data_IF_428871682082
#
_entry.id   IF_428871682082
#
_cell.length_a   1.000
_cell.length_b   1.000
_cell.length_c   1.000
_cell.angle_alpha   90.00
_cell.angle_beta   90.00
_cell.angle_gamma   90.00
#
_symmetry.space_group_name_H-M   'P 1'
#
loop_
_entity.id
_entity.type
_entity.pdbx_description
1 polymer ?
#
# COMPACT_ATOMS: atom_id res chain seq x y z
N UNK A 1 14.61 -11.30 -11.60
CA UNK A 1 13.22 -11.31 -12.18
C UNK A 1 12.56 -12.76 -12.10
N UNK A 2 11.73 -12.98 -11.09
CA UNK A 2 10.91 -14.14 -10.33
C UNK A 2 9.77 -13.87 -11.94
N UNK A 3 10.09 -13.61 -13.16
CA UNK A 3 9.13 -13.22 -13.93
C UNK A 3 7.18 -14.30 -14.00
N UNK A 4 6.63 -14.01 -13.26
CA UNK A 4 5.54 -14.82 -13.36
C UNK A 4 4.95 -14.45 -13.91
N UNK A 5 5.03 -13.92 -15.05
CA UNK A 5 3.87 -13.86 -16.77
C UNK A 5 2.98 -14.39 -17.20
N UNK A 6 3.31 -15.80 -17.28
CA UNK A 6 2.69 -16.62 -17.81
C UNK A 6 1.47 -16.67 -16.41
N UNK A 7 1.60 -17.17 -15.30
CA UNK A 7 0.66 -17.09 -14.01
C UNK A 7 -0.35 -15.91 -13.94
N UNK A 8 0.48 -14.44 -14.02
CA UNK A 8 -0.35 -12.97 -14.05
C UNK A 8 -1.63 -13.09 -15.14
N UNK A 9 -0.74 -13.57 -16.46
CA UNK A 9 -2.02 -13.67 -17.77
C UNK A 9 -2.66 -14.93 -17.21
N UNK A 10 -2.52 -15.63 -16.38
CA UNK A 10 -4.07 -16.67 -16.02
C UNK A 10 -5.14 -16.21 -15.23
N UNK A 11 -4.23 -15.32 -14.44
CA UNK A 11 -5.51 -14.61 -13.25
C UNK A 11 -5.90 -13.85 -14.14
N UNK A 12 -5.09 -12.47 -14.73
CA UNK A 12 -5.71 -12.03 -15.27
C UNK A 12 -6.80 -12.21 -16.03
N UNK A 13 -6.80 -13.30 -16.88
CA UNK A 13 -8.44 -13.82 -17.61
C UNK A 13 -9.57 -14.47 -16.60
N UNK A 14 -8.87 -15.02 -15.05
CA UNK A 14 -10.03 -15.46 -14.38
C UNK A 14 -10.45 -14.85 -13.50
N UNK A 15 -9.80 -13.21 -13.36
CA UNK A 15 -10.35 -12.33 -12.45
C UNK A 15 -10.91 -11.04 -13.32
N UNK A 16 -10.29 -10.50 -14.11
CA UNK A 16 -10.77 -9.91 -15.31
C UNK A 16 -10.14 -8.48 -14.58
N UNK A 17 -9.06 -8.59 -13.99
CA UNK A 17 -8.22 -7.36 -13.32
C UNK A 17 -6.96 -7.72 -13.75
N UNK A 18 -5.88 -6.46 -14.00
CA UNK A 18 -4.28 -7.06 -14.41
C UNK A 18 -3.83 -7.02 -13.12
N UNK A 19 -3.35 -8.33 -13.26
CA UNK A 19 -2.05 -8.61 -12.17
C UNK A 19 -0.95 -7.71 -11.99
N UNK A 20 -0.31 -6.94 -11.19
CA UNK A 20 1.04 -6.41 -11.65
C UNK A 20 2.05 -7.05 -10.74
N UNK A 21 1.46 -7.47 -9.78
CA UNK A 21 2.85 -8.74 -9.25
C UNK A 21 2.25 -9.84 -8.53
N UNK A 22 3.27 -10.61 -8.16
CA UNK A 22 3.14 -11.93 -7.33
C UNK A 22 4.21 -12.10 -6.34
N UNK A 23 3.98 -11.84 -5.25
CA UNK A 23 4.90 -11.62 -4.33
C UNK A 23 5.33 -10.67 -4.39
N UNK A 24 6.78 -10.29 -3.40
CA UNK A 24 7.27 -8.93 -4.04
C UNK A 24 9.02 -9.16 -3.83
N UNK A 25 9.69 -7.87 -4.67
CA UNK A 25 11.19 -8.06 -4.75
C UNK A 25 11.50 -7.13 -3.98
N UNK A 26 10.87 -6.32 -3.19
CA UNK A 26 11.53 -5.81 -2.19
C UNK A 26 12.93 -5.96 -1.44
N UNK A 27 13.73 -5.41 -1.18
CA UNK A 27 14.43 -5.63 -0.39
C UNK A 27 14.68 -5.10 1.48
N UNK A 28 14.36 -5.69 1.71
CA UNK A 28 13.91 -5.65 3.80
C UNK A 28 15.81 -4.85 3.62
N UNK A 29 15.48 -3.95 4.59
CA UNK A 29 16.32 -3.52 5.75
C UNK A 29 16.46 -3.78 7.48
N UNK A 30 15.65 -4.13 7.46
CA UNK A 30 14.77 -4.30 9.17
C UNK A 30 14.26 -5.19 9.61
N UNK A 31 14.08 -5.92 10.35
CA UNK A 31 13.56 -6.82 11.13
C UNK A 31 12.23 -7.58 10.80
N UNK A 32 10.96 -6.22 10.50
CA UNK A 32 9.77 -5.99 10.45
C UNK A 32 9.74 -6.13 8.58
N UNK A 33 10.58 -5.47 8.27
CA UNK A 33 10.36 -5.57 6.51
C UNK A 33 10.71 -6.92 6.00
N UNK A 34 11.61 -7.72 6.85
CA UNK A 34 12.44 -9.01 6.52
C UNK A 34 10.89 -9.98 6.73
N UNK A 35 9.89 -9.62 8.06
CA UNK A 35 9.18 -10.62 7.72
C UNK A 35 7.99 -10.38 7.19
N UNK A 36 7.70 -9.14 6.63
CA UNK A 36 6.54 -9.03 5.72
C UNK A 36 7.07 -9.46 4.29
N UNK A 37 8.09 -9.17 3.60
CA UNK A 37 8.59 -9.58 2.67
C UNK A 37 8.51 -11.27 2.39
N UNK A 38 8.97 -12.25 3.20
CA UNK A 38 8.55 -13.20 3.63
C UNK A 38 7.07 -13.72 3.31
N UNK A 39 6.62 -13.28 4.22
CA UNK A 39 4.74 -13.10 4.53
C UNK A 39 4.18 -12.95 2.70
N UNK A 40 4.63 -11.91 1.87
CA UNK A 40 4.40 -11.04 0.65
C UNK A 40 4.64 -12.62 -0.46
N UNK A 41 5.70 -12.87 -0.65
CA UNK A 41 6.40 -14.26 -1.41
C UNK A 41 6.21 -15.58 -1.11
N UNK A 42 5.63 -15.79 0.64
CA UNK A 42 5.67 -17.38 0.93
C UNK A 42 4.14 -17.25 0.42
N UNK A 43 2.84 -16.28 0.87
CA UNK A 43 1.78 -16.52 0.57
C UNK A 43 1.45 -16.10 -0.93
N UNK A 44 2.51 -15.81 -1.81
CA UNK A 44 2.29 -15.63 -2.95
C UNK A 44 1.45 -14.25 -3.44
N UNK A 45 0.95 -13.22 -2.41
CA UNK A 45 0.14 -11.90 -2.04
C UNK A 45 -0.02 -11.71 -3.80
N UNK A 46 -1.09 -10.95 -4.52
CA UNK A 46 -0.71 -10.53 -5.83
C UNK A 46 -1.31 -9.20 -5.55
N UNK A 47 -0.86 -7.94 -6.36
CA UNK A 47 -1.25 -6.75 -6.35
C UNK A 47 -1.85 -6.71 -7.63
N UNK A 48 -3.56 -6.06 -7.82
CA UNK A 48 -3.98 -6.39 -8.65
C UNK A 48 -4.26 -5.34 -9.02
N UNK A 49 -4.71 -4.66 -10.33
CA UNK A 49 -5.18 -2.99 -11.01
C UNK A 49 -6.76 -3.41 -10.98
N UNK A 50 -7.63 -3.14 -10.12
CA UNK A 50 -8.87 -2.69 -10.23
C UNK A 50 -9.36 -1.67 -10.80
N UNK A 51 -8.89 -0.43 -10.95
CA UNK A 51 -8.85 0.73 -11.73
C UNK A 51 -8.10 1.47 -11.97
N UNK A 52 -7.23 1.65 -13.48
CA UNK A 52 -6.01 1.87 -13.59
C UNK A 52 -5.86 3.83 -13.09
N UNK A 53 -4.51 3.84 -12.45
CA UNK A 53 -4.00 5.36 -12.09
C UNK A 53 -3.91 6.27 -13.70
N UNK A 54 -4.29 7.39 -13.71
CA UNK A 54 -4.17 8.47 -14.68
C UNK A 54 -2.71 9.27 -14.05
N UNK A 55 -1.90 8.87 -14.22
CA UNK A 55 -0.69 9.66 -13.52
C UNK A 55 -0.56 10.72 -14.39
N UNK A 56 -0.29 11.89 -14.16
CA UNK A 56 -0.40 13.09 -14.50
C UNK A 56 0.76 13.96 -13.36
N UNK A 57 0.95 15.37 -13.75
CA UNK A 57 1.03 16.64 -12.65
C UNK A 57 0.10 16.95 -11.93
N UNK A 58 -0.58 17.12 -12.92
CA UNK A 58 -2.48 18.09 -12.17
C UNK A 58 -3.00 16.62 -11.47
N UNK A 59 -2.82 15.69 -11.92
CA UNK A 59 -3.42 14.22 -10.42
C UNK A 59 -2.46 14.38 -9.82
N UNK A 60 -1.20 14.01 -9.45
CA UNK A 60 -0.59 14.16 -8.87
C UNK A 60 -0.46 15.16 -7.40
N UNK A 61 -0.66 16.18 -8.16
CA UNK A 61 -1.23 18.07 -7.39
C UNK A 61 -2.44 18.05 -6.78
N UNK A 62 -3.85 17.58 -7.72
CA UNK A 62 -4.99 17.11 -6.75
C UNK A 62 -4.99 15.86 -5.77
N UNK A 63 -4.32 15.02 -6.04
CA UNK A 63 -4.05 14.11 -4.87
C UNK A 63 -3.25 14.69 -3.77
N UNK A 64 -2.47 15.51 -3.91
CA UNK A 64 -1.87 15.74 -2.68
C UNK A 64 -2.88 17.38 -2.11
N UNK A 65 -3.88 17.76 -2.63
CA UNK A 65 -4.25 18.73 -1.92
C UNK A 65 -5.65 18.35 -1.19
N UNK A 66 -6.11 17.01 -1.97
CA UNK A 66 -6.84 16.34 -1.61
C UNK A 66 -6.78 15.64 0.02
N UNK A 67 -5.38 15.03 -0.33
CA UNK A 67 -4.72 14.03 1.16
C UNK A 67 -3.78 15.12 1.71
N UNK A 68 -4.04 16.35 1.80
CA UNK A 68 -3.32 17.63 2.72
C UNK A 68 -4.24 17.99 3.41
N UNK A 69 -5.30 18.20 2.73
CA UNK A 69 -6.94 19.42 2.74
C UNK A 69 -6.12 20.85 2.05
N UNK A 70 -6.93 21.45 1.38
CA UNK A 70 -6.51 22.47 0.19
C UNK A 70 -6.84 23.24 1.54
N UNK A 71 -6.86 23.49 2.80
CA UNK A 71 -6.46 25.16 3.33
C UNK A 71 -5.32 24.90 4.02
N UNK A 72 -4.77 23.72 3.59
CA UNK A 72 -3.37 23.36 4.35
C UNK A 72 -2.05 23.70 3.13
N UNK A 73 -2.55 24.54 1.68
CA UNK A 73 -1.78 25.04 0.47
C UNK A 73 -2.19 26.04 0.57
N UNK A 74 -1.20 26.69 0.27
CA UNK A 74 -1.49 28.59 0.14
C UNK A 74 -2.51 29.05 -1.19
N UNK A 75 -2.96 29.50 -1.25
CA UNK A 75 -3.56 29.85 -2.93
C UNK A 75 -2.96 30.30 -3.83
N UNK A 76 -1.61 31.20 -3.46
CA UNK A 76 -0.78 31.76 -4.37
C UNK A 76 0.76 30.82 -4.94
N UNK A 77 0.66 29.40 -4.18
CA UNK A 77 1.55 28.59 -4.39
C UNK A 77 1.75 28.21 -5.88
N UNK A 78 3.07 27.99 -6.40
CA UNK A 78 3.41 27.33 -7.35
C UNK A 78 3.88 25.75 -7.61
N UNK A 79 3.17 24.66 -8.18
CA UNK A 79 3.57 23.35 -8.47
C UNK A 79 4.62 23.60 -9.42
N UNK A 80 5.71 22.72 -9.28
CA UNK A 80 6.59 22.32 -10.19
C UNK A 80 7.01 20.88 -10.05
N UNK A 81 6.82 20.39 -11.42
CA UNK A 81 7.14 18.81 -11.50
C UNK A 81 8.73 18.81 -12.04
N UNK A 82 10.04 18.45 -11.10
CA UNK A 82 11.19 18.70 -11.28
C UNK A 82 11.56 17.11 -12.27
N UNK A 83 11.04 16.26 -11.84
CA UNK A 83 11.18 14.78 -12.86
C UNK A 83 9.56 14.38 -12.97
N UNK A 84 9.30 13.99 -14.25
CA UNK A 84 7.99 12.93 -14.63
C UNK A 84 7.90 12.23 -13.63
N UNK A 85 6.87 12.13 -12.87
CA UNK A 85 6.20 10.32 -12.76
C UNK A 85 6.50 9.08 -13.84
N UNK A 86 6.98 8.16 -13.02
CA UNK A 86 6.72 6.74 -13.82
C UNK A 86 5.10 6.17 -13.87
N UNK A 87 4.80 6.19 -15.21
CA UNK A 87 3.61 6.33 -15.53
C UNK A 87 3.10 4.67 -15.22
N UNK A 88 3.97 3.69 -14.40
CA UNK A 88 3.63 2.54 -14.18
C UNK A 88 3.42 2.24 -12.65
N UNK A 89 2.66 1.20 -11.90
CA UNK A 89 2.40 1.59 -10.57
C UNK A 89 2.94 -0.08 -10.61
N UNK A 90 4.52 0.51 -9.50
CA UNK A 90 5.86 -1.00 -9.33
C UNK A 90 5.67 -1.53 -7.87
N UNK A 91 4.52 -2.48 -7.73
CA UNK A 91 4.70 -3.50 -6.62
C UNK A 91 5.87 -2.87 -4.82
N UNK A 92 7.35 -3.41 -5.56
CA UNK A 92 8.37 -3.02 -4.28
C UNK A 92 7.85 -1.74 -4.07
N UNK A 93 7.50 -0.49 -5.08
CA UNK A 93 7.78 0.70 -4.41
C UNK A 93 6.50 1.05 -3.47
N UNK A 94 5.25 -0.02 -3.39
CA UNK A 94 4.26 -0.17 -2.46
C UNK A 94 4.44 -0.88 -1.63
N UNK A 95 5.49 -1.70 -1.43
CA UNK A 95 5.56 -2.90 -0.19
C UNK A 95 6.83 -1.72 0.66
N UNK A 96 7.52 -0.76 -0.25
CA UNK A 96 8.41 -0.31 0.54
C UNK A 96 7.99 1.65 1.00
N UNK A 97 6.75 2.16 -0.19
CA UNK A 97 6.18 2.88 0.65
C UNK A 97 4.85 3.54 1.61
N UNK A 98 4.01 1.99 1.12
CA UNK A 98 2.82 2.18 1.77
C UNK A 98 2.78 0.87 2.47
N UNK A 99 3.88 -0.04 3.24
CA UNK A 99 3.61 -1.16 3.76
C UNK A 99 4.21 -0.86 4.54
N UNK A 100 5.54 -0.67 4.08
CA UNK A 100 7.18 -0.50 5.36
C UNK A 100 7.27 1.10 6.18
N UNK A 101 7.11 1.91 4.63
CA UNK A 101 7.46 3.28 5.84
C UNK A 101 5.93 3.79 6.64
N UNK A 102 5.65 4.07 7.34
CA UNK A 102 4.94 4.97 8.31
C UNK A 102 5.54 6.42 8.21
N UNK A 103 7.32 6.15 8.64
CA UNK A 103 7.61 7.52 9.36
C UNK A 103 8.76 7.70 7.40
N UNK A 104 8.51 9.41 7.87
CA UNK A 104 9.55 9.90 6.82
C UNK A 104 10.10 11.05 7.30
N UNK A 105 11.58 11.15 6.37
CA UNK A 105 12.40 12.20 7.21
C UNK A 105 12.20 13.72 6.69
N UNK A 106 11.58 14.70 7.25
CA UNK A 106 11.83 16.07 7.28
C UNK A 106 13.01 16.88 7.38
N UNK A 107 13.80 17.13 6.00
CA UNK A 107 14.70 18.30 6.06
C UNK A 107 13.97 19.63 6.07
N UNK A 108 14.77 20.60 6.82
CA UNK A 108 14.55 22.26 6.98
C UNK A 108 15.52 22.87 7.02
N UNK A 109 15.94 23.40 6.15
CA UNK A 109 17.09 24.49 6.17
C UNK A 109 16.72 26.05 6.26
N UNK A 110 17.26 27.07 6.75
CA UNK A 110 17.60 28.16 6.80
C UNK A 110 19.04 28.54 6.15
N UNK A 111 18.92 29.25 5.20
CA UNK A 111 19.85 30.39 4.51
C UNK A 111 20.96 31.24 5.15
N UNK A 112 20.39 31.26 6.82
CA UNK A 112 21.34 32.07 7.72
C UNK A 112 20.61 31.98 9.24
N UNK A 113 21.95 31.55 10.18
CA UNK A 113 21.08 30.90 11.45
C UNK A 113 20.17 31.85 12.23
N UNK A 114 19.08 31.31 12.68
CA UNK A 114 18.05 32.28 13.47
C UNK A 114 17.52 31.99 14.34
N UNK A 115 17.17 32.41 15.69
CA UNK A 115 16.10 31.73 16.35
C UNK A 115 15.20 31.08 16.22
N UNK A 116 14.65 31.39 15.35
CA UNK A 116 13.36 30.54 14.52
C UNK A 116 13.30 29.06 14.70
N UNK A 117 14.65 28.49 14.25
CA UNK A 117 14.86 27.26 14.63
C UNK A 117 14.64 26.44 15.48
N UNK A 118 14.34 27.08 16.38
CA UNK A 118 13.86 26.55 18.12
C UNK A 118 12.17 26.38 17.87
N UNK A 119 11.52 27.64 17.26
CA UNK A 119 10.04 27.65 17.01
C UNK A 119 10.23 26.27 16.39
N UNK A 120 10.66 26.18 15.06
CA UNK A 120 10.68 24.97 14.16
C UNK A 120 10.36 23.71 15.26
N UNK A 121 11.43 23.73 15.76
CA UNK A 121 11.73 22.12 16.50
C UNK A 121 10.54 22.00 17.58
N UNK A 122 10.40 23.07 18.01
CA UNK A 122 9.09 23.25 19.02
C UNK A 122 7.64 23.15 18.17
N UNK A 123 7.47 23.31 17.15
CA UNK A 123 6.15 23.02 16.03
C UNK A 123 6.49 21.83 15.70
N UNK A 124 7.49 21.18 15.39
CA UNK A 124 7.56 19.54 14.91
C UNK A 124 7.55 18.46 16.15
N UNK A 125 8.21 18.66 16.92
CA UNK A 125 7.13 17.95 18.37
C UNK A 125 5.67 17.86 18.62
N UNK A 126 5.50 19.14 18.45
CA UNK A 126 4.03 19.44 19.05
C UNK A 126 2.77 18.83 18.07
N UNK A 127 3.58 18.42 16.66
CA UNK A 127 2.91 17.94 15.94
C UNK A 127 3.37 16.12 15.27
N UNK A 128 3.79 15.64 16.59
CA UNK A 128 4.66 14.40 16.96
C UNK A 128 5.38 14.39 15.90
N UNK A 129 5.91 15.05 15.79
CA UNK A 129 7.67 14.53 15.30
C UNK A 129 8.85 13.98 16.50
N UNK A 130 9.95 13.62 15.76
CA UNK A 130 10.89 13.09 16.31
C UNK A 130 12.12 14.36 15.77
N UNK A 131 12.92 14.80 16.68
CA UNK A 131 14.13 15.91 16.06
C UNK A 131 15.36 14.64 16.07
N UNK A 132 15.84 14.35 15.11
CA UNK A 132 16.76 13.64 15.25
C UNK A 132 18.23 14.12 15.03
N UNK A 133 18.79 15.15 14.27
CA UNK A 133 19.45 16.42 14.08
C UNK A 133 19.07 17.41 14.17
N UNK A 134 19.56 18.71 15.17
CA UNK A 134 19.44 20.19 14.54
C UNK A 134 20.92 21.15 14.97
N UNK A 135 21.18 21.54 13.68
CA UNK A 135 21.78 22.78 14.05
C UNK A 135 21.30 24.43 14.24
N UNK A 136 22.12 25.57 13.64
CA UNK A 136 21.79 26.70 13.93
C UNK A 136 21.68 27.01 12.70
N UNK A 137 20.88 26.24 11.54
CA UNK A 137 20.73 26.23 10.29
C UNK A 137 19.44 25.06 9.96
N UNK A 138 19.57 24.11 10.43
CA UNK A 138 19.60 22.96 9.47
C UNK A 138 18.34 21.80 10.78
N UNK A 139 17.43 21.22 10.95
CA UNK A 139 16.70 20.26 11.34
C UNK A 139 16.65 19.28 10.28
N UNK A 140 16.94 18.01 10.54
CA UNK A 140 16.35 16.57 10.20
C UNK A 140 15.46 15.92 11.25
N UNK A 141 14.01 16.36 11.07
CA UNK A 141 13.21 15.46 11.91
C UNK A 141 12.91 14.53 11.15
N UNK A 142 12.17 13.47 12.23
CA UNK A 142 11.21 11.87 11.87
C UNK A 142 9.77 12.12 11.74
N UNK A 143 8.60 12.06 10.79
CA UNK A 143 7.23 12.23 10.83
C UNK A 143 6.34 11.34 10.72
N UNK A 144 5.39 11.05 11.48
CA UNK A 144 4.81 9.67 11.22
C UNK A 144 4.17 9.75 9.78
N UNK A 145 4.01 10.33 8.95
CA UNK A 145 3.68 10.41 7.30
C UNK A 145 4.65 10.98 6.21
N UNK A 146 4.59 10.81 5.08
CA UNK A 146 5.04 11.76 3.92
C UNK A 146 3.82 12.73 3.87
N UNK A 147 2.47 12.81 4.08
CA UNK A 147 1.52 13.56 4.03
C UNK A 147 1.41 14.79 5.17
N UNK A 148 1.90 14.22 6.70
CA UNK A 148 2.56 15.55 7.84
C UNK A 148 3.90 15.57 7.33
N UNK A 149 4.69 14.82 6.85
CA UNK A 149 5.69 15.65 6.45
C UNK A 149 5.54 17.10 6.15
N UNK A 150 4.80 16.87 5.06
CA UNK A 150 4.96 17.47 3.86
C UNK A 150 3.73 18.89 4.72
N UNK A 151 2.60 18.59 4.99
CA UNK A 151 1.72 19.63 5.43
C UNK A 151 2.98 20.02 6.84
N UNK A 152 3.60 19.69 7.68
CA UNK A 152 4.60 20.26 8.51
C UNK A 152 5.73 20.99 8.08
N UNK A 153 6.49 20.93 6.93
CA UNK A 153 6.54 21.82 6.12
C UNK A 153 6.65 22.97 5.21
N UNK A 154 5.33 22.56 5.07
CA UNK A 154 4.07 23.99 4.22
C UNK A 154 4.22 24.72 5.35
N UNK A 155 3.57 24.10 6.93
CA UNK A 155 3.70 25.34 7.80
C UNK A 155 4.62 26.43 8.16
N UNK A 156 5.79 25.53 8.42
CA UNK A 156 7.24 26.00 8.57
C UNK A 156 7.87 26.80 7.82
N UNK A 157 7.55 26.86 6.44
CA UNK A 157 7.73 27.43 5.39
C UNK A 157 7.29 29.21 5.31
N UNK A 158 5.34 28.61 5.52
CA UNK A 158 4.98 29.49 6.10
C UNK A 158 5.55 30.45 7.36
N UNK A 159 5.74 30.27 8.31
CA UNK A 159 6.37 30.85 9.64
C UNK A 159 7.87 31.34 9.41
N UNK A 160 8.10 30.56 8.35
CA UNK A 160 9.76 31.67 7.64
C UNK A 160 9.15 32.70 7.24
N UNK A 161 8.53 32.54 6.36
CA UNK A 161 8.16 33.77 5.25
C UNK A 161 7.19 35.37 5.99
N UNK A 162 6.36 34.34 7.19
CA UNK A 162 5.95 35.54 8.17
C UNK A 162 7.07 36.23 8.88
N UNK A 163 8.18 35.48 9.27
CA UNK A 163 9.56 36.20 9.77
C UNK A 163 10.36 36.91 8.82
N UNK A 164 10.09 36.97 7.55
CA UNK A 164 11.31 37.65 6.34
C UNK A 164 12.46 36.56 6.09
N UNK A 165 11.98 35.23 6.87
CA UNK A 165 13.16 34.25 6.52
C UNK A 165 13.01 33.33 5.42
N UNK A 166 13.77 33.36 4.17
CA UNK A 166 13.70 32.09 3.49
C UNK A 166 14.09 30.61 4.22
N UNK A 167 13.00 29.69 4.06
CA UNK A 167 12.79 28.43 4.57
C UNK A 167 12.96 27.58 3.22
N UNK A 168 13.86 26.72 3.54
CA UNK A 168 13.84 25.16 2.62
C UNK A 168 13.28 24.31 3.54
N UNK A 169 12.86 23.26 2.47
CA UNK A 169 12.49 21.69 3.37
C UNK A 169 12.40 20.63 2.06
N UNK A 170 12.78 19.50 2.50
CA UNK A 170 12.31 18.69 1.82
C UNK A 170 11.69 17.25 2.36
N UNK A 171 11.17 16.49 1.95
CA UNK A 171 10.30 15.57 1.95
C UNK A 171 11.29 13.95 1.59
N UNK A 172 11.77 13.05 2.62
CA UNK A 172 12.23 12.07 2.06
C UNK A 172 12.17 10.24 2.76
N UNK A 173 12.59 9.45 2.22
CA UNK A 173 12.91 8.14 3.19
C UNK A 173 13.68 7.96 4.38
N UNK A 174 14.29 8.53 3.65
CA UNK A 174 15.93 8.45 4.69
C UNK A 174 16.04 10.46 4.96
N UNK A 175 16.83 10.33 6.13
CA UNK A 175 17.41 11.68 6.32
C UNK A 175 18.64 12.69 5.15
N UNK A 176 19.38 11.18 4.69
CA UNK A 176 20.16 11.52 3.52
C UNK A 176 19.21 12.00 1.90
N UNK A 177 18.65 11.13 2.07
CA UNK A 177 17.11 11.38 0.89
C UNK A 177 16.04 12.71 0.88
N UNK A 178 16.34 12.98 1.91
CA UNK A 178 15.72 14.85 2.82
C UNK A 178 16.34 15.51 1.99
N UNK A 179 18.02 15.75 2.59
CA UNK A 179 18.88 16.71 2.33
C UNK A 179 19.34 16.52 0.94
N UNK A 180 19.69 15.85 0.08
CA UNK A 180 19.90 15.48 -1.62
C UNK A 180 18.41 16.16 -1.90
N UNK A 181 17.32 15.93 -1.69
CA UNK A 181 16.33 16.39 -2.47
C UNK A 181 16.10 18.50 -2.44
N UNK A 182 16.35 18.45 -0.90
CA UNK A 182 16.61 20.19 -0.69
C UNK A 182 18.09 20.69 -1.82
N UNK A 183 19.19 19.52 -1.81
CA UNK A 183 19.70 20.30 -2.71
C UNK A 183 19.72 20.36 -4.31
N UNK A 184 18.71 19.61 -4.52
CA UNK A 184 18.35 19.28 -6.14
C UNK A 184 17.34 20.42 -5.95
N UNK A 185 16.51 20.32 -5.61
CA UNK A 185 15.70 21.44 -5.46
C UNK A 185 16.00 22.85 -5.66
N UNK A 186 17.17 23.28 -5.03
CA UNK A 186 17.95 24.27 -5.38
C UNK A 186 18.57 24.61 -6.19
N UNK A 187 19.17 23.16 -7.08
CA UNK A 187 19.87 23.21 -8.52
C UNK A 187 19.01 23.69 -9.26
N UNK A 188 17.28 23.28 -9.28
CA UNK A 188 16.67 23.45 -10.51
C UNK A 188 15.78 24.32 -10.62
N UNK A 189 15.24 24.81 -9.22
CA UNK A 189 14.07 25.80 -9.04
C UNK A 189 15.51 27.23 -8.38
N UNK A 190 16.33 26.96 -8.22
CA UNK A 190 17.00 28.55 -7.25
C UNK A 190 16.81 28.25 -5.86
N UNK A 191 16.83 29.57 -5.45
CA UNK A 191 16.76 30.46 -4.14
C UNK A 191 15.37 30.70 -3.40
N UNK A 192 14.40 29.81 -4.00
CA UNK A 192 13.09 29.91 -3.22
C UNK A 192 12.43 28.96 -1.99
N UNK A 193 11.34 29.68 -1.32
CA UNK A 193 11.24 28.86 -0.38
C UNK A 193 10.34 27.99 -0.88
N UNK A 194 9.99 26.83 -0.33
CA UNK A 194 9.59 25.66 -0.83
C UNK A 194 9.36 23.91 0.07
N UNK A 195 8.77 23.38 -0.22
CA UNK A 195 8.68 22.01 -0.17
C UNK A 195 9.08 20.94 -1.28
N UNK A 196 10.66 20.36 -1.42
CA UNK A 196 10.41 19.21 -2.43
C UNK A 196 10.09 18.01 -2.07
N UNK A 197 9.25 17.39 -2.42
CA UNK A 197 9.01 15.83 -2.04
C UNK A 197 8.75 14.85 -3.15
N UNK A 198 8.39 13.56 -3.28
CA UNK A 198 8.83 12.69 -3.98
C UNK A 198 7.31 11.51 -4.14
N UNK A 199 6.50 11.71 -5.39
CA UNK A 199 5.52 10.73 -5.43
C UNK A 199 5.85 9.79 -7.04
N UNK A 200 5.38 8.31 -6.34
CA UNK A 200 5.03 7.79 -7.98
C UNK A 200 6.82 8.04 -9.02
N UNK A 201 7.77 7.34 -8.32
CA UNK A 201 9.17 7.83 -8.77
C UNK A 201 9.35 9.12 -9.67
N UNK A 202 8.32 10.41 -9.41
CA UNK A 202 8.61 11.76 -9.61
C UNK A 202 8.95 12.36 -8.91
N UNK A 203 9.50 13.59 -9.02
CA UNK A 203 10.18 14.89 -8.05
C UNK A 203 9.12 15.89 -7.75
N UNK A 204 8.99 16.19 -6.80
CA UNK A 204 7.90 17.58 -7.12
C UNK A 204 8.02 18.90 -5.90
N UNK A 205 8.06 19.76 -6.42
CA UNK A 205 8.00 21.09 -5.24
C UNK A 205 6.76 22.22 -5.32
N UNK A 206 6.56 22.60 -3.90
CA UNK A 206 5.84 23.30 -3.69
C UNK A 206 6.52 24.68 -3.54
N UNK A 207 6.31 25.89 -4.15
CA UNK A 207 6.83 26.66 -4.07
C UNK A 207 5.95 27.80 -3.30
N UNK A 208 6.58 28.91 -2.61
CA UNK A 208 5.61 29.65 -1.24
C UNK A 208 6.34 30.65 -1.48
N UNK A 209 5.55 31.93 -2.53
CA UNK A 209 5.79 33.12 -2.63
C UNK A 209 5.60 34.26 -1.82
N UNK A 210 4.62 33.92 -0.91
CA UNK A 210 3.59 34.90 -0.37
C UNK A 210 3.71 34.42 1.04
N UNK A 211 3.82 35.70 2.44
CA UNK A 211 2.97 35.15 3.37
C UNK A 211 2.08 34.19 3.64
N UNK A 212 1.72 32.93 4.69
CA UNK A 212 1.01 32.15 5.04
C UNK A 212 0.87 31.89 6.48
N UNK A 213 -0.26 31.96 7.38
CA UNK A 213 -0.96 31.14 7.75
C UNK A 213 -1.63 30.00 7.86
N UNK A 214 -1.44 29.33 7.92
CA UNK A 214 -2.52 27.72 7.67
C UNK A 214 -3.58 28.59 8.83
N UNK A 215 -4.98 28.16 8.70
CA UNK A 215 -6.13 27.89 10.01
C UNK A 215 -5.24 26.72 11.24
N UNK A 216 -5.76 27.24 12.73
CA UNK A 216 -5.49 25.97 13.53
C UNK A 216 -6.30 25.03 13.00
N UNK A 217 -5.93 23.98 12.04
CA UNK A 217 -7.07 23.03 11.74
C UNK A 217 -6.76 21.74 12.45
N UNK A 218 -7.49 21.53 13.89
CA UNK A 218 -7.71 20.33 14.45
C UNK A 218 -7.09 19.38 13.33
N UNK A 219 -6.05 18.28 13.66
CA UNK A 219 -5.44 17.22 13.47
C UNK A 219 -6.42 16.05 12.68
N UNK A 220 -7.63 16.46 13.25
CA UNK A 220 -9.16 15.19 13.17
C UNK A 220 -9.40 15.05 11.83
N UNK A 221 -9.13 15.89 10.44
CA UNK A 221 -10.33 15.72 9.20
C UNK A 221 -9.14 14.51 7.95
N UNK A 222 -8.22 14.43 8.23
CA UNK A 222 -7.46 13.50 7.52
C UNK A 222 -7.50 11.85 7.50
N UNK A 223 -8.62 11.41 7.90
CA UNK A 223 -8.58 9.75 8.51
C UNK A 223 -8.19 8.85 7.90
N UNK A 224 -7.66 8.13 8.04
CA UNK A 224 -8.07 6.68 7.15
C UNK A 224 -8.70 5.39 7.60
N UNK A 225 -9.85 5.26 7.03
CA UNK A 225 -10.83 3.75 7.92
C UNK A 225 -10.51 2.96 7.02
N UNK A 226 -10.44 1.80 8.06
CA UNK A 226 -10.49 0.55 7.45
C UNK A 226 -11.62 0.10 7.53
N UNK A 227 -12.34 -0.78 6.51
CA UNK A 227 -13.57 -1.75 6.93
C UNK A 227 -13.11 -3.23 6.76
N UNK A 228 -13.47 -4.11 7.67
CA UNK A 228 -13.09 -4.99 6.97
C UNK A 228 -14.88 -5.99 7.53
N UNK A 229 -14.53 -6.75 6.61
CA UNK A 229 -15.99 -8.10 6.95
C UNK A 229 -15.52 -9.65 6.26
N UNK A 230 -16.06 -10.16 7.25
CA UNK A 230 -15.69 -11.74 7.04
C UNK A 230 -17.22 -12.17 5.61
N UNK A 231 -16.22 -12.47 5.06
CA UNK A 231 -17.04 -13.32 3.48
C UNK A 231 -17.60 -14.49 4.07
N UNK A 232 -19.02 -15.02 3.85
CA UNK A 232 -20.08 -16.20 3.56
C UNK A 232 -19.98 -16.37 5.40
N UNK A 233 -19.97 -15.59 6.00
CA UNK A 233 -19.65 -15.76 7.77
C UNK A 233 -20.87 -16.43 8.46
N UNK A 234 -21.85 -16.37 7.80
CA UNK A 234 -23.24 -17.39 7.82
C UNK A 234 -22.77 -19.01 7.57
N UNK A 235 -22.13 -19.35 6.73
CA UNK A 235 -21.40 -20.62 6.36
C UNK A 235 -20.10 -20.74 7.31
N UNK A 236 -19.41 -19.92 7.88
CA UNK A 236 -18.53 -20.40 8.64
C UNK A 236 -18.74 -20.24 10.19
N UNK A 237 -20.03 -19.17 10.13
CA UNK A 237 -20.53 -19.61 11.50
C UNK A 237 -21.44 -21.37 12.02
N UNK A 238 -21.79 -21.27 10.81
CA UNK A 238 -22.52 -23.34 10.78
C UNK A 238 -21.47 -24.47 10.90
N UNK A 239 -20.31 -23.73 9.80
CA UNK A 239 -19.07 -25.08 10.57
C UNK A 239 -17.95 -25.14 11.30
N UNK A 240 -18.54 -23.93 11.46
CA UNK A 240 -17.31 -23.78 13.43
C UNK A 240 -17.95 -23.31 14.38
N UNK A 241 -18.90 -23.11 14.62
CA UNK A 241 -19.83 -22.54 15.44
C UNK A 241 -19.78 -20.82 15.65
N UNK A 242 -20.24 -20.07 16.48
CA UNK A 242 -20.45 -18.52 16.41
C UNK A 242 -19.50 -18.11 17.14
N UNK A 243 -19.11 -18.68 18.22
CA UNK A 243 -17.60 -18.58 18.93
C UNK A 243 -17.01 -18.03 18.63
N UNK A 244 -16.15 -19.04 17.57
CA UNK A 244 -14.75 -19.03 17.17
C UNK A 244 -14.69 -17.61 16.36
N UNK A 245 -16.20 -17.43 15.42
CA UNK A 245 -16.50 -16.10 15.05
C UNK A 245 -15.76 -14.97 15.78
N UNK A 246 -16.26 -15.17 17.09
CA UNK A 246 -16.49 -14.17 17.72
C UNK A 246 -14.86 -14.00 18.44
N UNK A 247 -14.22 -15.23 19.10
CA UNK A 247 -12.76 -15.08 18.82
C UNK A 247 -11.86 -14.86 17.71
N UNK A 248 -12.23 -14.72 16.68
CA UNK A 248 -11.55 -14.97 15.45
C UNK A 248 -11.40 -13.26 15.33
N UNK A 249 -12.93 -12.51 15.10
CA UNK A 249 -13.05 -10.56 15.26
C UNK A 249 -12.22 -10.05 16.70
N UNK A 250 -12.25 -10.61 17.66
CA UNK A 250 -11.99 -10.25 18.65
C UNK A 250 -10.39 -10.08 18.63
N UNK A 251 -9.48 -11.44 17.74
CA UNK A 251 -7.81 -11.31 17.73
C UNK A 251 -7.72 -9.96 16.43
N UNK A 252 -8.91 -10.05 15.32
CA UNK A 252 -8.56 -9.02 14.65
C UNK A 252 -8.58 -7.94 15.26
N UNK A 253 -9.48 -7.58 15.94
CA UNK A 253 -9.81 -6.08 16.46
C UNK A 253 -8.76 -5.79 17.71
N UNK A 254 -8.01 -6.88 18.46
CA UNK A 254 -6.99 -6.91 19.24
C UNK A 254 -5.71 -5.96 18.62
N UNK A 255 -4.98 -7.17 17.02
CA UNK A 255 -4.07 -6.56 16.51
C UNK A 255 -4.51 -5.27 16.06
N UNK A 256 -5.66 -4.95 15.47
CA UNK A 256 -5.48 -3.16 14.96
C UNK A 256 -5.26 -2.47 15.88
N UNK A 257 -5.60 -2.65 17.63
CA UNK A 257 -5.82 -1.64 18.96
C UNK A 257 -4.14 -1.65 19.16
N UNK A 258 -3.65 -2.67 19.01
CA UNK A 258 -2.33 -2.78 20.10
C UNK A 258 -0.81 -3.02 18.69
N UNK A 259 -1.20 -3.58 17.71
CA UNK A 259 -0.21 -4.09 16.81
C UNK A 259 -0.53 -2.62 15.67
N UNK A 260 -1.21 -2.18 15.42
CA UNK A 260 -1.17 -1.16 14.38
C UNK A 260 -1.55 0.07 14.46
N UNK A 261 -1.89 0.44 16.34
CA UNK A 261 -2.35 1.75 16.98
C UNK A 261 -3.77 2.26 16.02
N UNK A 262 -4.47 1.27 15.53
CA UNK A 262 -5.67 1.81 15.10
C UNK A 262 -6.98 2.16 16.17
N UNK A 263 -7.73 2.59 16.18
CA UNK A 263 -8.85 2.99 16.69
C UNK A 263 -10.33 2.68 16.41
N UNK A 264 -10.70 1.77 16.83
CA UNK A 264 -12.29 1.11 16.73
C UNK A 264 -13.44 2.10 17.27
N UNK A 265 -13.74 2.22 15.90
CA UNK A 265 -14.67 2.92 15.44
C UNK A 265 -16.23 2.19 15.33
N UNK A 266 -16.48 1.20 15.03
CA UNK A 266 -17.51 0.60 15.48
C UNK A 266 -16.95 -0.90 14.72
N UNK A 267 -17.96 -1.47 16.21
CA UNK A 267 -17.56 -2.98 15.99
C UNK A 267 -18.81 -3.36 17.11
N UNK A 268 -19.73 -4.71 16.50
CA UNK A 268 -20.80 -5.00 17.42
C UNK A 268 -19.79 -6.76 17.77
N UNK A 269 -19.99 -6.47 19.54
CA UNK A 269 -19.54 -8.31 19.72
C UNK A 269 -19.92 -9.22 18.82
N UNK A 270 -19.65 -10.07 18.35
CA UNK A 270 -20.30 -11.32 17.56
C UNK A 270 -20.94 -10.70 16.24
N UNK A 271 -20.58 -9.83 15.57
CA UNK A 271 -20.69 -9.59 14.38
C UNK A 271 -19.86 -10.25 13.38
N UNK A 272 -19.87 -9.81 11.84
CA UNK A 272 -18.88 -10.14 11.31
C UNK A 272 -17.66 -9.16 10.27
N UNK A 273 -18.38 -7.63 10.68
CA UNK A 273 -18.24 -6.25 10.29
C UNK A 273 -17.24 -5.50 11.51
N UNK A 274 -16.04 -4.69 10.67
CA UNK A 274 -15.60 -4.10 12.19
C UNK A 274 -14.94 -2.89 10.87
N UNK A 275 -15.23 -1.71 11.68
CA UNK A 275 -14.58 -0.55 11.75
C UNK A 275 -13.62 0.23 11.97
N UNK A 276 -12.35 0.72 11.83
CA UNK A 276 -11.41 1.01 12.16
C UNK A 276 -10.53 2.48 11.68
N UNK A 277 -9.97 3.08 12.44
CA UNK A 277 -9.32 4.78 12.02
C UNK A 277 -7.87 4.21 12.35
N UNK A 278 -7.32 5.05 11.27
CA UNK A 278 -5.79 5.09 11.38
C UNK A 278 -5.36 6.52 10.80
N UNK A 279 -3.91 6.54 11.80
CA UNK A 279 -3.49 8.07 11.96
C UNK A 279 -2.87 7.74 9.97
N UNK A 280 -2.01 7.26 9.37
CA UNK A 280 -1.66 7.26 8.18
C UNK A 280 -2.83 5.87 7.28
N UNK A 281 -2.62 5.85 6.17
CA UNK A 281 -2.99 5.03 5.54
C UNK A 281 -2.13 3.72 5.37
N UNK A 282 -0.94 4.14 5.46
CA UNK A 282 0.18 2.57 5.27
C UNK A 282 -0.25 1.44 6.68
N UNK A 283 -0.74 2.22 7.56
CA UNK A 283 -1.15 1.11 8.88
C UNK A 283 -2.50 0.91 8.71
N UNK A 284 -3.62 1.87 7.63
CA UNK A 284 -4.64 0.89 7.58
C UNK A 284 -4.77 -0.40 6.81
N UNK A 285 -3.29 -0.33 5.92
CA UNK A 285 -3.06 -1.02 4.64
C UNK A 285 -2.53 -2.37 5.35
N UNK A 286 -1.37 -1.91 6.37
CA UNK A 286 -1.15 -2.90 7.27
C UNK A 286 -1.89 -3.73 7.92
N UNK A 287 -2.83 -3.31 8.55
CA UNK A 287 -3.94 -3.73 9.13
C UNK A 287 -4.59 -4.60 8.30
N UNK A 288 -5.14 -4.13 7.36
CA UNK A 288 -5.69 -4.85 6.49
C UNK A 288 -5.34 -6.33 5.86
N UNK A 289 -3.55 -6.47 5.77
CA UNK A 289 -2.90 -7.24 5.20
C UNK A 289 -2.78 -8.44 5.84
N UNK A 290 -2.64 -7.74 7.67
CA UNK A 290 -2.61 -8.92 9.10
C UNK A 290 -3.33 -9.53 8.99
N UNK A 291 -4.49 -8.68 8.60
CA UNK A 291 -6.30 -9.71 9.09
C UNK A 291 -6.06 -10.52 8.03
N UNK A 292 -6.24 -10.12 6.79
CA UNK A 292 -6.76 -11.15 5.64
C UNK A 292 -5.76 -12.16 5.73
N UNK A 293 -4.56 -12.41 5.79
CA UNK A 293 -3.18 -13.67 6.88
C UNK A 293 -3.98 -14.04 7.55
N UNK A 294 -3.88 -13.38 8.42
CA UNK A 294 -4.24 -14.09 9.95
C UNK A 294 -5.92 -14.84 9.82
N UNK A 295 -6.83 -14.06 9.10
CA UNK A 295 -8.40 -14.59 9.09
C UNK A 295 -8.18 -16.07 8.09
N UNK A 296 -7.57 -16.00 6.94
CA UNK A 296 -7.32 -17.32 6.27
C UNK A 296 -6.75 -18.48 6.82
N UNK A 297 -5.66 -18.16 7.39
CA UNK A 297 -4.85 -19.11 8.20
C UNK A 297 -6.20 -19.76 9.13
N UNK A 298 -7.23 -19.35 9.69
CA UNK A 298 -7.98 -19.43 10.62
C UNK A 298 -9.26 -19.61 9.56
N UNK A 299 -9.47 -20.27 8.13
CA UNK A 299 -10.13 -21.13 7.33
C UNK A 299 -11.26 -19.76 6.88
N UNK A 300 -11.36 -18.46 7.55
CA UNK A 300 -12.29 -17.76 7.11
C UNK A 300 -11.39 -16.43 5.60
N UNK A 301 -12.20 -15.63 4.76
CA UNK A 301 -11.89 -14.52 3.98
C UNK A 301 -12.56 -13.83 4.52
N UNK A 302 -11.88 -12.70 4.35
CA UNK A 302 -12.23 -10.68 4.20
C UNK A 302 -12.36 -10.19 2.96
N UNK A 303 -13.24 -9.17 3.03
CA UNK A 303 -13.35 -8.07 1.73
C UNK A 303 -13.23 -7.23 3.15
N UNK A 304 -11.75 -6.53 2.88
CA UNK A 304 -11.28 -4.86 3.59
C UNK A 304 -11.23 -4.23 2.59
N UNK A 305 -11.68 -2.93 2.61
CA UNK A 305 -11.03 -1.70 1.97
C UNK A 305 -10.92 -0.38 2.56
N UNK A 306 -10.23 0.34 2.29
CA UNK A 306 -9.25 1.78 3.21
C UNK A 306 -9.50 2.63 2.44
N UNK A 307 -10.69 3.82 2.97
CA UNK A 307 -10.87 5.07 2.61
C UNK A 307 -10.89 5.77 3.26
N UNK A 308 -10.61 7.40 3.12
CA UNK A 308 -11.18 8.54 3.39
C UNK A 308 -12.14 8.71 4.38
N UNK A 309 -12.92 8.15 4.24
CA UNK A 309 -14.53 7.98 5.04
C UNK A 309 -15.24 6.87 5.41
N UNK A 310 -15.93 6.51 6.12
CA UNK A 310 -16.56 5.13 6.61
C UNK A 310 -16.90 4.80 5.38
N UNK A 311 -17.93 5.62 4.81
CA UNK A 311 -18.81 4.68 3.56
C UNK A 311 -17.54 4.57 1.99
N UNK A 312 -16.80 5.42 1.92
CA UNK A 312 -15.48 5.06 1.03
C UNK A 312 -14.67 4.20 1.16
N UNK A 313 -14.40 3.44 2.82
CA UNK A 313 -14.17 1.99 3.19
C UNK A 313 -14.64 1.33 2.89
N UNK A 314 -16.19 1.39 3.14
CA UNK A 314 -17.35 0.29 2.66
C UNK A 314 -17.62 0.04 1.32
N UNK A 315 -17.54 0.71 0.73
CA UNK A 315 -17.65 0.46 -1.03
C UNK A 315 -16.59 0.22 -1.30
N UNK A 316 -15.44 0.39 -0.86
CA UNK A 316 -14.05 -0.53 -1.71
C UNK A 316 -14.39 -1.86 -1.38
N UNK A 317 -14.76 -1.95 0.53
CA UNK A 317 -14.41 -3.72 0.28
C UNK A 317 -15.67 -4.17 -0.20
N UNK A 318 -16.74 -3.55 -0.29
CA UNK A 318 -17.79 -4.06 -1.47
C UNK A 318 -17.42 -4.70 -3.21
N UNK A 319 -15.98 -3.59 -3.64
CA UNK A 319 -15.67 -4.00 -4.85
C UNK A 319 -15.18 -5.39 -5.03
N UNK A 320 -15.01 -6.22 -3.53
CA UNK A 320 -14.28 -7.51 -3.61
C UNK A 320 -15.34 -8.28 -4.28
N UNK A 321 -16.84 -8.18 -4.01
CA UNK A 321 -17.25 -9.23 -4.33
C UNK A 321 -17.57 -9.00 -5.83
N UNK A 322 -17.34 -8.37 -6.33
CA UNK A 322 -17.11 -8.29 -7.83
C UNK A 322 -16.20 -9.05 -8.51
N UNK A 323 -15.06 -9.32 -7.90
CA UNK A 323 -13.77 -9.53 -7.99
C UNK A 323 -13.59 -11.05 -7.65
N UNK A 324 -14.07 -11.67 -8.08
CA UNK A 324 -14.06 -13.57 -7.98
C UNK A 324 -13.70 -14.45 -8.85
N UNK A 325 -13.02 -15.83 -8.78
CA UNK A 325 -13.27 -16.63 -9.62
C UNK A 325 -13.56 -17.72 -9.75
N UNK A 326 -13.38 -18.91 -9.15
CA UNK A 326 -14.61 -19.54 -8.49
C UNK A 326 -14.97 -19.58 -7.25
N UNK A 327 -13.92 -19.21 -6.22
CA UNK A 327 -14.67 -18.68 -5.02
C UNK A 327 -14.19 -17.43 -4.74
N UNK A 328 -15.15 -16.76 -3.58
CA UNK A 328 -14.83 -14.83 -3.41
C UNK A 328 -12.92 -15.29 -2.93
N UNK A 329 -12.77 -13.95 -3.49
CA UNK A 329 -10.86 -13.51 -2.95
C UNK A 329 -10.95 -12.81 -1.49
N UNK A 330 -9.57 -13.54 -1.01
CA UNK A 330 -9.59 -12.20 0.28
C UNK A 330 -8.92 -11.42 -0.42
N UNK A 331 -9.18 -10.12 -0.32
CA UNK A 331 -9.33 -8.88 -1.03
C UNK A 331 -9.06 -7.72 0.43
N UNK A 332 -7.87 -6.82 -0.31
CA UNK A 332 -7.65 -5.32 0.74
C UNK A 332 -7.64 -4.61 -0.47
N UNK A 333 -8.82 -3.96 -0.55
CA UNK A 333 -9.02 -2.52 -1.58
C UNK A 333 -8.34 -1.71 -1.33
N UNK A 334 -7.76 -0.97 -1.82
CA UNK A 334 -7.08 0.83 -1.19
C UNK A 334 -6.78 1.58 -2.98
N UNK A 335 -7.24 3.04 -2.77
CA UNK A 335 -6.33 3.78 -3.76
C UNK A 335 -4.99 3.93 -3.75
N UNK A 336 -5.06 4.21 -5.28
CA UNK A 336 -2.95 4.64 -5.33
C UNK A 336 -3.31 5.41 -6.39
N UNK A 337 -2.74 6.84 -6.65
CA UNK A 337 -2.47 7.37 -7.72
C UNK A 337 -3.80 8.17 -8.36
N UNK A 338 -5.00 7.78 -7.40
CA UNK A 338 -6.06 8.10 -8.33
C UNK A 338 -6.50 6.73 -8.62
N UNK A 339 -5.88 5.46 -8.51
CA UNK A 339 -6.17 4.33 -9.23
C UNK A 339 -7.03 3.37 -7.95
N UNK A 340 -7.76 2.22 -8.19
CA UNK A 340 -8.37 1.82 -7.58
C UNK A 340 -7.21 0.40 -7.06
N UNK A 341 -6.39 -0.66 -6.42
CA UNK A 341 -5.61 -1.11 -6.52
C UNK A 341 -5.80 -2.61 -5.39
N UNK A 342 -5.98 -3.88 -5.37
CA UNK A 342 -6.06 -4.63 -4.30
C UNK A 342 -5.15 -5.35 -4.02
N UNK A 343 -4.74 -5.66 -2.90
CA UNK A 343 -3.71 -7.01 -2.51
C UNK A 343 -5.00 -8.05 -2.41
N UNK A 344 -4.71 -9.20 -3.31
CA UNK A 344 -5.27 -10.68 -3.13
C UNK A 344 -4.33 -11.52 -2.49
N UNK A 345 -5.02 -11.99 -0.79
CA UNK A 345 -4.24 -12.84 -0.64
C UNK A 345 -4.85 -14.09 -0.77
N UNK A 346 -3.88 -15.34 -1.52
CA UNK A 346 -4.42 -16.62 -1.89
C UNK A 346 -4.63 -17.33 -0.72
N UNK A 347 -5.58 -18.34 -1.10
CA UNK A 347 -5.96 -19.63 -0.42
C UNK A 347 -5.18 -20.68 -0.33
N UNK A 348 -5.03 -21.40 0.72
CA UNK A 348 -4.21 -22.62 0.69
C UNK A 348 -3.61 -23.86 -0.51
N UNK A 349 -4.85 -23.54 -0.96
CA UNK A 349 -5.22 -24.61 -2.30
C UNK A 349 -4.77 -23.51 -3.62
N UNK A 350 -4.85 -22.33 -3.71
CA UNK A 350 -4.39 -21.90 -5.12
C UNK A 350 -2.97 -21.69 -4.55
N UNK A 351 -2.27 -21.16 -3.47
CA UNK A 351 -0.78 -21.63 -2.89
C UNK A 351 -0.25 -22.41 -2.98
N UNK A 352 -1.04 -23.75 -3.46
CA UNK A 352 -0.44 -24.64 -3.56
C UNK A 352 -0.43 -24.92 -5.22
N UNK A 353 -1.38 -24.94 -5.60
CA UNK A 353 -1.35 -24.44 -7.42
C UNK A 353 -0.26 -23.60 -7.64
N UNK A 354 0.16 -22.51 -6.83
CA UNK A 354 0.91 -21.72 -7.47
C UNK A 354 2.59 -22.18 -7.31
N UNK A 355 2.87 -22.51 -5.87
CA UNK A 355 3.84 -23.13 -5.54
C UNK A 355 4.11 -24.99 -6.47
N UNK A 356 3.21 -25.38 -7.14
CA UNK A 356 3.19 -26.46 -8.10
C UNK A 356 3.99 -25.58 -9.65
N UNK A 357 2.90 -24.83 -9.99
CA UNK A 357 3.84 -23.97 -11.41
C UNK A 357 4.87 -23.30 -11.20
N UNK A 358 5.68 -22.85 -9.77
CA UNK A 358 6.81 -22.23 -9.78
C UNK A 358 7.99 -23.38 -10.03
N UNK A 359 7.54 -24.06 -8.82
CA UNK A 359 8.85 -24.86 -8.52
C UNK A 359 8.96 -26.37 -9.38
N UNK A 360 7.94 -26.83 -9.96
CA UNK A 360 7.96 -28.35 -10.49
C UNK A 360 7.77 -28.37 -11.91
N UNK A 361 8.11 -26.84 -12.93
CA UNK A 361 7.85 -26.52 -14.43
C UNK A 361 8.70 -27.78 -15.16
N UNK A 362 9.53 -28.59 -14.93
CA UNK A 362 10.06 -29.89 -15.60
C UNK A 362 9.35 -30.82 -15.41
N UNK A 363 8.41 -31.35 -14.63
CA UNK A 363 7.34 -31.77 -14.05
C UNK A 363 6.06 -31.94 -14.61
N UNK A 364 5.73 -30.30 -14.60
CA UNK A 364 4.80 -30.06 -15.83
C UNK A 364 4.82 -30.26 -17.16
N UNK A 365 6.02 -29.43 -17.31
CA UNK A 365 6.24 -29.99 -18.77
C UNK A 365 6.30 -31.69 -19.56
N UNK A 366 6.69 -32.10 -18.28
CA UNK A 366 6.80 -33.72 -18.91
C UNK A 366 5.45 -34.36 -18.60
N UNK A 367 4.96 -33.88 -17.57
CA UNK A 367 3.41 -34.53 -17.81
C UNK A 367 2.80 -34.08 -19.32
N UNK A 368 2.62 -32.82 -19.57
CA UNK A 368 1.98 -32.22 -20.49
C UNK A 368 2.37 -32.93 -22.22
N UNK A 369 3.89 -32.94 -22.05
CA UNK A 369 4.50 -33.99 -22.96
C UNK A 369 3.65 -35.35 -23.14
N UNK A 370 3.95 -35.89 -21.71
CA UNK A 370 3.76 -37.50 -21.93
C UNK A 370 1.64 -37.34 -22.20
N UNK A 371 0.53 -36.79 -22.20
CA UNK A 371 -0.27 -36.74 -22.28
C UNK A 371 -0.61 -36.28 -23.47
N UNK A 372 0.09 -35.14 -24.35
CA UNK A 372 0.22 -34.91 -25.39
C UNK A 372 0.44 -36.02 -26.33
N UNK A 373 1.79 -36.79 -26.30
CA UNK A 373 2.16 -38.02 -27.00
C UNK A 373 1.65 -39.12 -26.95
N UNK A 374 1.08 -39.38 -25.58
CA UNK A 374 -0.28 -40.55 -25.59
C UNK A 374 -1.53 -40.42 -26.41
N UNK A 375 -1.78 -39.20 -25.94
CA UNK A 375 -3.30 -38.40 -26.86
C UNK A 375 -3.40 -38.42 -28.02
N UNK A 376 -2.05 -38.02 -28.92
CA UNK A 376 -1.70 -38.04 -30.15
C UNK A 376 -1.12 -39.58 -30.99
N UNK A 377 -1.13 -40.29 -29.95
CA UNK A 377 -0.61 -41.73 -30.68
C UNK A 377 -2.31 -42.24 -30.95
N UNK A 378 -2.80 -42.15 -29.78
CA UNK A 378 -4.06 -43.14 -29.32
C UNK A 378 -5.18 -42.20 -30.55
N UNK A 379 -4.94 -41.44 -31.03
CA UNK A 379 -5.77 -40.24 -32.05
C UNK A 379 -5.03 -41.17 -33.39
N UNK A 380 -3.75 -41.40 -34.05
CA UNK A 380 -2.93 -41.71 -34.58
C UNK A 380 -3.80 -43.47 -34.96
N UNK A 381 -3.94 -44.15 -33.92
CA UNK A 381 -4.54 -45.36 -33.86
C UNK A 381 -6.09 -45.70 -34.01
N UNK A 382 -6.78 -44.14 -34.23
CA UNK A 382 -8.53 -44.09 -34.15
C UNK A 382 -9.01 -44.51 -32.98
N UNK A 383 -8.44 -44.39 -31.61
CA UNK A 383 -9.40 -44.05 -30.44
C UNK A 383 -8.60 -43.55 -29.60
N UNK A 384 -8.83 -42.01 -30.42
CA UNK A 384 -8.41 -40.87 -29.52
C UNK A 384 -9.46 -40.19 -28.33
N UNK A 385 -10.60 -40.62 -28.62
CA UNK A 385 -11.81 -40.95 -27.35
C UNK A 385 -11.02 -41.18 -26.12
N UNK A 386 -9.87 -42.25 -25.58
CA UNK A 386 -9.26 -42.71 -24.68
C UNK A 386 -8.27 -41.19 -24.53
N UNK A 387 -7.86 -40.38 -24.99
CA UNK A 387 -6.71 -40.13 -24.25
C UNK A 387 -7.06 -39.00 -22.89
N UNK A 388 -8.04 -38.86 -22.55
CA UNK A 388 -8.67 -38.57 -21.23
C UNK A 388 -7.86 -39.74 -20.39
N UNK A 389 -7.61 -41.71 -20.15
CA UNK A 389 -6.76 -41.34 -19.33
C UNK A 389 -5.37 -41.18 -19.24
N UNK A 390 -5.20 -41.03 -20.10
CA UNK A 390 -3.64 -40.13 -19.85
C UNK A 390 -3.71 -39.07 -18.92
N UNK A 391 -4.55 -38.38 -18.90
CA UNK A 391 -4.87 -37.00 -17.89
C UNK A 391 -4.86 -37.88 -16.34
N UNK A 392 -6.11 -38.67 -16.57
CA UNK A 392 -5.79 -38.88 -14.92
C UNK A 392 -4.62 -39.92 -14.90
N UNK A 393 -3.66 -40.59 -15.12
CA UNK A 393 -2.82 -41.14 -14.87
C UNK A 393 -1.57 -40.29 -14.42
N UNK A 394 -2.01 -39.31 -15.55
CA UNK A 394 -0.81 -38.14 -15.14
C UNK A 394 -0.93 -36.83 -13.56
N UNK A 395 -2.37 -37.15 -13.32
CA UNK A 395 -3.00 -36.57 -12.32
C UNK A 395 -3.00 -37.65 -10.70
N UNK A 396 -2.79 -38.38 -11.72
CA UNK A 396 -2.07 -40.08 -9.96
C UNK A 396 -0.82 -39.71 -10.23
N UNK A 397 0.09 -39.35 -11.01
CA UNK A 397 1.44 -39.48 -10.90
C UNK A 397 1.65 -38.23 -10.33
N UNK A 398 1.32 -36.81 -10.54
CA UNK A 398 1.55 -35.74 -9.88
C UNK A 398 1.29 -35.54 -8.47
N UNK A 399 -0.04 -36.51 -8.13
CA UNK A 399 -0.46 -36.17 -6.32
C UNK A 399 0.49 -37.42 -5.88
N UNK A 400 1.32 -38.29 -6.40
CA UNK A 400 2.05 -39.26 -5.64
C UNK A 400 3.65 -38.88 -5.82
N UNK A 401 3.91 -38.08 -6.06
CA UNK A 401 5.29 -37.59 -6.98
C UNK A 401 5.35 -36.02 -5.99
#
# INVERSE_FOLDING_TARGET
>A
MNNHSFTRWIFKLLTKKKIISIGTNYHPSTPMEVEYVEMFNFTNTMLMEIEEAQISSDSIFYNLLRDLGSENIPKNHKFYEIVEAEKKVEEYALVSNIIMGSDRYLYVELLNPSPIIEQFSKFILEENGEIIEQSSTEIVSKMLSKNDAIRVAIKLVGLGLDNNIKVRSAVGMTGAASIERSIKLNREIGDFPGVGFTKLGGEYAIILDTKFSSPKTNINDNHNYLFIDIMDSTKFTNDYGKDKLVELMNSVKIFIEEECKGKIEGYRHGGDDLIARFPSKDLAIRAGLDSAWFTLNNGAKIRAGIGKTRREAGERAQMADEIQIFNPLSLVVFELANGLYGYYVPSEFIRTILSFIFTKKSKIFGVFIFVFVVSYILALLGIGEFGFLAVIIAIFYAILS
#
